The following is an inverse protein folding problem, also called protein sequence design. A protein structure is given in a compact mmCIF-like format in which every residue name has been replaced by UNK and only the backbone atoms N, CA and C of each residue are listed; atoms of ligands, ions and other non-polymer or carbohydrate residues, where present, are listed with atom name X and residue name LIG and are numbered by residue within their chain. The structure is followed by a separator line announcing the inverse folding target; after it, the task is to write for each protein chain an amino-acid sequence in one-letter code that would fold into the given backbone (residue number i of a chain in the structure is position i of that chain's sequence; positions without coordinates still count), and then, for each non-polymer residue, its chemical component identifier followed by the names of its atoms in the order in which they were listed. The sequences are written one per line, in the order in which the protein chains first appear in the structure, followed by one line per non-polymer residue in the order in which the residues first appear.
data_IF_631030058177
#
_entry.id   IF_631030058177
#
_cell.length_a   1.000
_cell.length_b   1.000
_cell.length_c   1.000
_cell.angle_alpha   90.00
_cell.angle_beta   90.00
_cell.angle_gamma   90.00
#
_symmetry.space_group_name_H-M   'P 1'
#
loop_
_entity.id
_entity.type
_entity.pdbx_description
1 polymer ?
#
# COMPACT_ATOMS: atom_id res chain seq x y z
N UNK A 1 14.94 -14.89 68.01
CA UNK A 1 15.62 -14.73 66.69
C UNK A 1 14.81 -15.04 65.83
N UNK A 2 14.63 -13.82 65.11
CA UNK A 2 15.34 -12.80 64.47
C UNK A 2 15.85 -13.10 62.88
N UNK A 3 14.69 -12.06 62.53
CA UNK A 3 15.60 -11.00 61.13
C UNK A 3 14.74 -11.43 59.40
N UNK A 4 14.11 -10.71 58.97
CA UNK A 4 13.94 -10.15 57.53
C UNK A 4 15.47 -9.64 57.35
N UNK A 5 15.29 -8.79 55.88
CA UNK A 5 15.21 -9.10 54.57
C UNK A 5 16.30 -8.54 53.88
N UNK A 6 16.49 -8.82 52.37
CA UNK A 6 16.53 -7.84 51.19
C UNK A 6 16.72 -8.63 49.77
N UNK A 7 15.75 -8.21 49.08
CA UNK A 7 16.44 -7.02 48.50
C UNK A 7 17.06 -7.25 47.02
N UNK A 8 16.29 -7.12 45.66
CA UNK A 8 16.68 -7.28 44.17
C UNK A 8 16.28 -7.93 43.73
N UNK A 9 15.18 -7.00 42.94
CA UNK A 9 15.30 -6.21 42.29
C UNK A 9 15.66 -6.22 40.45
N UNK A 10 14.99 -5.67 39.67
CA UNK A 10 15.18 -6.14 38.04
C UNK A 10 13.59 -6.64 37.31
N UNK A 11 12.94 -5.69 36.44
CA UNK A 11 12.18 -5.72 35.67
C UNK A 11 13.25 -6.11 34.71
N UNK A 12 12.63 -6.71 33.50
CA UNK A 12 13.27 -6.80 32.15
C UNK A 12 11.58 -6.58 31.21
N UNK A 13 11.39 -5.67 30.79
CA UNK A 13 10.46 -5.35 29.77
C UNK A 13 10.42 -6.12 28.58
N UNK A 14 9.51 -6.69 28.37
CA UNK A 14 8.95 -7.67 27.04
C UNK A 14 9.40 -6.65 25.74
N UNK A 15 10.74 -6.03 24.98
CA UNK A 15 10.89 -5.96 24.23
C UNK A 15 10.17 -7.20 23.26
N UNK A 16 9.25 -6.57 22.56
CA UNK A 16 9.11 -7.99 21.71
C UNK A 16 9.64 -7.37 20.34
N UNK A 17 10.83 -8.50 20.25
CA UNK A 17 11.43 -8.48 19.02
C UNK A 17 10.36 -8.56 17.67
N UNK A 18 10.77 -8.02 17.01
CA UNK A 18 9.10 -8.04 15.75
C UNK A 18 10.47 -9.04 14.42
N UNK A 19 10.96 -9.90 15.35
CA UNK A 19 11.73 -10.89 14.23
C UNK A 19 10.99 -12.15 13.54
N UNK A 20 10.01 -12.57 13.98
CA UNK A 20 8.73 -13.68 13.66
C UNK A 20 8.11 -13.66 12.88
N UNK A 21 7.57 -12.44 11.96
CA UNK A 21 6.41 -12.66 11.01
C UNK A 21 6.61 -13.55 10.51
N UNK A 22 6.40 -15.04 10.71
CA UNK A 22 6.23 -16.09 9.56
C UNK A 22 5.24 -16.24 8.86
N UNK A 23 4.84 -15.20 8.03
CA UNK A 23 3.73 -15.33 7.42
C UNK A 23 4.49 -16.57 6.08
N UNK A 24 4.27 -17.78 6.45
CA UNK A 24 4.48 -19.17 5.07
C UNK A 24 4.14 -17.91 3.89
N UNK A 25 5.98 -17.99 3.22
CA UNK A 25 6.02 -16.68 2.50
C UNK A 25 6.35 -17.85 1.13
N UNK A 26 5.19 -17.85 -0.01
CA UNK A 26 5.44 -18.52 -1.73
C UNK A 26 5.28 -16.73 -2.31
N UNK A 27 6.82 -16.17 -2.48
CA UNK A 27 6.93 -14.85 -3.18
C UNK A 27 6.11 -14.10 -3.62
N UNK A 28 5.67 -13.19 -4.23
CA UNK A 28 7.09 -12.15 -3.69
C UNK A 28 7.60 -11.82 -2.20
N UNK A 29 9.02 -12.14 -2.08
CA UNK A 29 9.73 -11.49 -1.07
C UNK A 29 9.34 -10.05 -0.83
N UNK A 30 9.26 -9.63 0.50
CA UNK A 30 8.85 -8.38 0.57
C UNK A 30 10.17 -8.02 1.75
N UNK A 31 11.31 -7.19 0.76
CA UNK A 31 12.77 -6.68 1.86
C UNK A 31 12.52 -5.20 1.84
N UNK A 32 12.57 -4.93 2.90
CA UNK A 32 12.59 -3.57 3.75
C UNK A 32 14.22 -3.17 3.97
N UNK A 33 14.47 -2.08 3.25
CA UNK A 33 15.99 -1.28 3.81
C UNK A 33 15.68 -1.24 4.80
N UNK A 34 16.67 -0.88 5.84
CA UNK A 34 17.16 -0.39 6.77
C UNK A 34 16.56 1.25 7.36
N UNK A 35 16.84 1.97 6.35
CA UNK A 35 16.18 3.34 6.48
C UNK A 35 14.41 3.31 6.44
N UNK A 36 14.12 2.07 5.85
CA UNK A 36 12.40 1.65 5.56
C UNK A 36 11.54 1.17 7.30
N UNK A 37 12.41 0.25 7.62
CA UNK A 37 12.53 -0.26 8.73
C UNK A 37 12.81 0.53 10.59
N UNK A 38 13.68 1.97 10.09
CA UNK A 38 13.79 2.42 11.33
C UNK A 38 12.34 3.72 11.11
N UNK A 39 12.09 3.38 9.69
CA UNK A 39 10.87 4.68 9.52
C UNK A 39 9.43 4.59 10.00
N UNK A 40 8.21 5.34 10.64
CA UNK A 40 7.30 5.82 10.73
C UNK A 40 6.34 4.68 9.70
N UNK A 41 7.15 4.77 8.42
CA UNK A 41 6.20 3.83 7.19
C UNK A 41 6.15 2.50 7.37
N UNK A 42 7.39 2.06 8.11
CA UNK A 42 6.98 0.49 8.34
C UNK A 42 6.17 -0.03 9.29
N UNK A 43 5.88 0.60 10.23
CA UNK A 43 4.57 0.47 11.43
C UNK A 43 3.17 0.96 10.82
N UNK A 44 3.41 1.57 9.93
CA UNK A 44 1.64 1.90 9.30
C UNK A 44 1.81 0.94 8.39
N UNK A 45 2.50 0.61 7.51
CA UNK A 45 2.56 -1.22 6.24
C UNK A 45 2.31 -1.89 7.07
N UNK A 46 3.06 -2.44 8.16
CA UNK A 46 2.73 -3.66 9.25
C UNK A 46 1.35 -3.59 9.64
N UNK A 47 1.07 -2.56 10.38
CA UNK A 47 -0.48 -2.64 10.50
C UNK A 47 -1.07 -2.37 9.42
N UNK A 48 -1.16 -2.30 8.63
CA UNK A 48 -2.15 -2.13 7.28
C UNK A 48 -2.67 -3.54 6.50
N UNK A 49 -1.22 -4.22 6.33
CA UNK A 49 -1.05 -5.76 6.25
C UNK A 49 -1.49 -6.93 6.94
N UNK A 50 -1.59 -6.12 7.91
CA UNK A 50 -2.36 -7.52 8.91
C UNK A 50 -3.62 -7.22 9.63
N UNK A 51 -3.95 -5.65 9.41
CA UNK A 51 -5.39 -5.53 9.86
C UNK A 51 -6.37 -5.64 8.52
N UNK A 52 -5.64 -5.93 7.10
CA UNK A 52 -6.81 -5.63 5.65
C UNK A 52 -7.08 -7.06 5.46
N UNK A 53 -5.77 -7.72 5.32
CA UNK A 53 -5.73 -8.59 4.30
C UNK A 53 -5.45 -8.44 3.02
N UNK A 54 -5.38 -6.85 2.35
CA UNK A 54 -5.21 -6.27 1.42
C UNK A 54 -3.71 -7.35 0.47
N UNK A 55 -2.60 -7.35 1.06
CA UNK A 55 -1.81 -8.01 0.14
C UNK A 55 -2.11 -9.29 -0.48
N UNK A 56 -2.70 -10.20 0.41
CA UNK A 56 -3.32 -11.23 -0.03
C UNK A 56 -4.42 -11.10 -1.01
N UNK A 57 -5.41 -10.44 -0.52
CA UNK A 57 -6.28 -10.16 -2.00
C UNK A 57 -5.77 -9.54 -3.11
N UNK A 58 -5.11 -8.79 -3.07
CA UNK A 58 -4.24 -7.83 -4.26
C UNK A 58 -3.85 -8.92 -4.96
N UNK A 59 -2.59 -10.14 -4.57
CA UNK A 59 -2.06 -10.85 -4.85
C UNK A 59 -2.85 -12.22 -5.69
N UNK A 60 -3.77 -12.45 -5.27
CA UNK A 60 -4.76 -13.43 -5.58
C UNK A 60 -5.49 -12.86 -6.55
N UNK A 61 -5.78 -11.48 -6.88
CA UNK A 61 -6.25 -11.21 -7.83
C UNK A 61 -5.20 -11.39 -8.99
N UNK A 62 -3.85 -10.92 -9.00
CA UNK A 62 -2.72 -11.64 -10.06
C UNK A 62 -2.17 -12.60 -9.57
N UNK A 63 -2.56 -13.43 -9.34
CA UNK A 63 -2.26 -14.89 -8.77
C UNK A 63 -1.16 -15.12 -8.85
N UNK A 64 -0.39 -14.37 -8.66
CA UNK A 64 0.82 -14.00 -8.00
C UNK A 64 1.22 -14.88 -6.65
N UNK A 65 1.04 -16.15 -6.66
CA UNK A 65 1.18 -17.59 -5.59
C UNK A 65 2.39 -17.49 -5.18
N UNK A 66 3.45 -18.17 -6.69
CA UNK A 66 4.66 -17.74 -6.56
C UNK A 66 5.76 -16.48 -7.61
N UNK A 67 6.26 -15.64 -6.98
CA UNK A 67 7.26 -15.09 -7.81
C UNK A 67 8.96 -15.28 -7.75
N UNK A 68 9.42 -14.69 -8.74
CA UNK A 68 10.84 -14.94 -8.72
C UNK A 68 11.60 -13.81 -8.60
N UNK A 69 10.51 -12.71 -8.70
CA UNK A 69 11.06 -11.19 -8.12
C UNK A 69 10.72 -10.64 -7.33
N UNK A 70 11.27 -9.81 -6.43
CA UNK A 70 11.59 -9.26 -5.14
C UNK A 70 10.69 -7.79 -5.57
N UNK A 71 10.17 -7.79 -3.91
CA UNK A 71 9.44 -6.01 -3.66
C UNK A 71 10.89 -5.19 -2.65
N UNK A 72 11.01 -4.56 -2.86
CA UNK A 72 11.61 -3.33 -2.10
C UNK A 72 11.25 -2.43 -1.63
N UNK A 73 11.08 -2.05 -0.34
CA UNK A 73 10.27 -1.16 0.39
C UNK A 73 11.66 -0.14 0.81
N UNK A 74 11.21 1.05 0.35
CA UNK A 74 12.87 1.88 1.05
C UNK A 74 12.55 3.34 1.04
N UNK A 75 13.05 4.37 1.62
CA UNK A 75 13.20 5.52 2.12
C UNK A 75 13.94 6.55 1.20
N UNK A 76 13.52 7.71 0.18
CA UNK A 76 13.89 8.34 -0.82
C UNK A 76 15.71 9.08 0.03
N UNK A 77 16.61 9.04 -0.46
CA UNK A 77 17.81 9.68 -0.05
C UNK A 77 17.06 11.28 -0.02
N UNK A 78 16.42 11.21 -1.36
CA UNK A 78 16.25 13.17 -1.66
C UNK A 78 14.88 13.09 -1.83
N UNK A 79 14.39 14.24 -1.75
CA UNK A 79 13.39 14.82 -1.98
C UNK A 79 12.34 14.09 -3.85
N UNK A 80 11.80 13.22 -3.75
CA UNK A 80 11.22 12.76 -4.77
C UNK A 80 10.52 13.88 -5.68
N UNK A 81 10.35 13.48 -6.98
CA UNK A 81 9.80 15.19 -7.90
C UNK A 81 8.54 15.27 -7.63
N UNK A 82 8.43 16.87 -8.02
CA UNK A 82 7.35 17.52 -7.78
C UNK A 82 6.69 17.05 -6.33
N UNK A 83 5.45 16.94 -6.61
CA UNK A 83 4.13 16.47 -4.98
C UNK A 83 4.39 14.86 -4.98
N UNK A 84 4.91 14.31 -5.08
CA UNK A 84 5.26 13.15 -5.43
C UNK A 84 5.69 12.43 -4.00
N UNK A 85 4.20 11.36 -3.14
CA UNK A 85 5.28 11.02 -2.07
C UNK A 85 5.28 9.83 -1.93
N UNK A 86 5.40 8.83 -3.39
CA UNK A 86 5.80 7.71 -3.17
C UNK A 86 6.21 7.55 -4.66
N UNK A 87 6.77 6.29 -4.64
CA UNK A 87 6.71 5.87 -6.22
C UNK A 87 7.10 4.28 -6.28
N UNK A 88 6.63 3.81 -7.28
CA UNK A 88 6.88 2.37 -7.75
C UNK A 88 7.76 2.75 -9.37
N UNK A 89 8.97 1.50 -9.31
CA UNK A 89 9.63 1.60 -10.54
C UNK A 89 10.39 0.26 -10.87
N UNK A 90 10.24 -0.13 -11.70
CA UNK A 90 11.27 -1.21 -11.93
C UNK A 90 12.47 -0.81 -13.21
N UNK A 91 13.35 -0.73 -12.66
CA UNK A 91 14.71 -0.32 -13.17
C UNK A 91 14.81 -1.04 -14.83
N UNK A 92 14.22 -1.96 -14.94
CA UNK A 92 14.53 -2.57 -15.77
C UNK A 92 15.77 -3.50 -16.23
N UNK A 93 16.65 -3.74 -15.40
CA UNK A 93 17.69 -4.20 -15.24
C UNK A 93 17.72 -5.22 -13.91
N UNK A 94 17.30 -4.80 -12.87
CA UNK A 94 16.85 -5.48 -11.75
C UNK A 94 15.58 -6.51 -12.06
N UNK A 95 15.53 -7.44 -11.43
CA UNK A 95 14.56 -8.53 -11.26
C UNK A 95 14.00 -8.19 -9.89
N UNK A 96 14.03 -6.72 -9.37
CA UNK A 96 12.88 -6.41 -8.53
C UNK A 96 12.42 -5.01 -8.44
N UNK A 97 11.19 -4.86 -7.97
CA UNK A 97 10.61 -4.11 -8.11
C UNK A 97 10.61 -3.19 -6.57
N UNK A 98 10.72 -1.95 -7.20
CA UNK A 98 11.13 -0.90 -5.87
C UNK A 98 10.08 0.41 -5.51
N UNK A 99 9.72 0.39 -4.45
CA UNK A 99 8.58 0.84 -3.79
C UNK A 99 9.54 1.98 -2.92
N UNK A 100 9.74 3.60 -3.31
CA UNK A 100 10.17 4.36 -2.45
C UNK A 100 9.13 5.57 -2.55
N UNK A 101 9.74 6.00 -0.96
CA UNK A 101 8.71 6.47 0.01
C UNK A 101 9.59 7.94 0.07
N UNK A 102 8.92 9.01 0.06
CA UNK A 102 9.32 10.73 0.76
C UNK A 102 8.81 10.81 1.71
N UNK A 103 9.77 10.17 2.75
CA UNK A 103 9.21 10.29 4.05
C UNK A 103 9.18 11.86 4.68
N UNK A 104 9.93 13.17 4.14
CA UNK A 104 9.81 14.40 4.18
C UNK A 104 8.11 14.61 3.89
N UNK A 105 8.06 14.59 2.44
CA UNK A 105 6.75 15.14 2.28
C UNK A 105 5.52 14.10 2.65
N UNK A 106 5.65 13.57 3.35
CA UNK A 106 4.77 12.01 4.41
C UNK A 106 4.74 12.94 5.37
N UNK A 107 5.33 13.56 6.15
CA UNK A 107 5.82 14.02 7.56
C UNK A 107 4.43 14.37 8.04
N UNK A 108 3.82 15.01 7.77
CA UNK A 108 2.11 15.39 8.36
C UNK A 108 1.35 14.97 7.71
N UNK A 109 1.18 14.05 7.13
CA UNK A 109 -0.14 13.52 6.40
C UNK A 109 -0.67 12.58 7.61
N UNK A 110 -1.95 12.02 7.32
CA UNK A 110 -2.61 11.25 8.31
C UNK A 110 -2.06 10.06 8.02
N UNK A 111 -2.11 8.90 9.10
CA UNK A 111 -1.70 8.07 9.18
C UNK A 111 -2.61 6.81 7.60
N UNK A 112 -4.39 7.32 7.79
CA UNK A 112 -4.73 6.87 6.53
C UNK A 112 -4.38 7.55 5.82
N UNK A 113 -3.82 8.44 5.23
CA UNK A 113 -3.43 9.03 4.21
C UNK A 113 -1.95 8.02 3.88
N UNK A 114 -1.02 8.03 5.00
CA UNK A 114 0.04 7.15 4.51
C UNK A 114 -0.44 5.38 4.50
N UNK A 115 -1.19 4.46 4.76
CA UNK A 115 -1.62 3.36 4.36
C UNK A 115 -2.32 3.90 2.97
N UNK A 116 -3.07 5.01 2.54
CA UNK A 116 -3.51 4.89 1.55
C UNK A 116 -2.63 5.09 0.32
N UNK A 117 -1.15 5.11 0.78
CA UNK A 117 -0.50 5.43 -0.26
C UNK A 117 0.62 4.21 -0.64
N UNK A 118 0.89 3.68 0.97
CA UNK A 118 1.48 2.20 0.99
C UNK A 118 0.53 1.19 0.31
N UNK A 119 -1.01 1.47 -0.06
CA UNK A 119 -1.86 0.57 -0.57
C UNK A 119 -1.58 1.02 -1.70
N UNK A 120 -1.72 1.93 -2.12
CA UNK A 120 -1.46 2.25 -3.90
C UNK A 120 -0.58 1.97 -4.24
N UNK A 121 0.89 2.20 -4.36
CA UNK A 121 1.79 1.81 -4.73
C UNK A 121 2.25 0.16 -4.68
N UNK A 122 1.41 -0.49 -3.17
CA UNK A 122 1.66 -2.14 -3.45
C UNK A 122 0.84 -2.78 -4.68
N UNK A 123 -0.48 -1.84 -4.94
CA UNK A 123 -1.36 -2.35 -5.97
C UNK A 123 -0.21 -2.19 -6.94
N UNK A 124 0.83 -0.65 -7.57
CA UNK A 124 1.43 -0.78 -8.67
C UNK A 124 2.58 -1.79 -8.28
N UNK A 125 2.96 -2.17 -7.68
CA UNK A 125 3.79 -2.92 -7.47
C UNK A 125 3.58 -4.48 -7.91
N UNK A 126 2.28 -4.67 -7.82
CA UNK A 126 1.76 -6.33 -8.25
C UNK A 126 1.52 -6.48 -9.67
N UNK A 127 1.25 -5.05 -10.59
CA UNK A 127 0.90 -4.77 -12.05
C UNK A 127 2.57 -4.74 -12.18
N UNK A 128 3.27 -4.54 -11.67
CA UNK A 128 4.92 -4.62 -12.21
C UNK A 128 5.22 -6.27 -12.12
N UNK A 129 5.24 -6.80 -11.24
CA UNK A 129 5.27 -8.33 -10.56
C UNK A 129 4.62 -9.29 -11.63
N UNK A 130 3.44 -8.66 -12.12
CA UNK A 130 2.25 -9.45 -12.69
C UNK A 130 3.02 -9.58 -14.20
N UNK A 131 3.33 -8.54 -14.83
CA UNK A 131 3.73 -8.49 -16.07
C UNK A 131 5.53 -8.65 -16.03
N UNK A 132 6.02 -8.90 -15.21
CA UNK A 132 7.60 -9.37 -15.13
C UNK A 132 7.42 -11.23 -15.23
N UNK A 133 6.31 -11.48 -14.49
CA UNK A 133 6.55 -12.93 -14.01
C UNK A 133 6.40 -13.62 -15.56
N UNK A 134 4.77 -12.57 -16.27
CA UNK A 134 4.36 -13.58 -17.65
C UNK A 134 5.28 -12.89 -18.72
N UNK A 135 6.24 -11.88 -18.61
CA UNK A 135 7.15 -12.27 -19.31
C UNK A 135 7.71 -12.99 -19.32
N UNK A 136 8.47 -13.36 -17.99
CA UNK A 136 10.17 -14.17 -17.65
C UNK A 136 9.69 -15.54 -18.75
N UNK A 137 10.39 -16.24 -19.96
CA UNK A 137 10.60 -17.29 -20.59
C UNK A 137 9.75 -17.03 -21.47
N UNK A 138 8.49 -16.47 -21.78
CA UNK A 138 7.94 -16.37 -23.25
C UNK A 138 8.35 -15.59 -24.11
N UNK A 139 8.95 -16.06 -24.83
CA UNK A 139 9.15 -15.74 -27.02
C UNK A 139 8.62 -15.36 -27.21
N UNK A 140 7.25 -14.92 -27.38
CA UNK A 140 6.45 -14.00 -28.39
C UNK A 140 5.50 -13.55 -27.48
N UNK A 141 5.28 -11.95 -27.84
CA UNK A 141 4.44 -11.16 -27.09
C UNK A 141 2.87 -11.53 -27.16
N UNK A 142 2.53 -12.71 -28.29
CA UNK A 142 1.17 -12.68 -28.49
C UNK A 142 0.57 -13.54 -27.18
N UNK A 143 1.84 -14.75 -27.05
CA UNK A 143 1.53 -15.43 -25.41
C UNK A 143 0.71 -14.54 -24.53
N UNK A 144 1.05 -13.66 -24.32
CA UNK A 144 1.11 -12.87 -22.93
C UNK A 144 -0.58 -12.25 -23.24
N UNK A 145 -0.41 -11.68 -24.40
CA UNK A 145 -1.52 -10.97 -24.81
C UNK A 145 -3.01 -11.74 -24.53
N UNK A 146 -2.51 -13.15 -25.06
CA UNK A 146 -3.98 -14.55 -24.90
C UNK A 146 -3.91 -14.31 -23.63
N UNK A 147 -3.37 -14.32 -22.66
CA UNK A 147 -3.40 -14.61 -21.36
C UNK A 147 -4.27 -13.62 -20.90
N UNK A 148 -4.05 -12.64 -20.88
CA UNK A 148 -4.60 -11.45 -20.48
C UNK A 148 -5.85 -11.21 -21.16
N UNK A 149 -6.61 -11.17 -22.17
CA UNK A 149 -7.60 -11.80 -22.45
C UNK A 149 -8.97 -12.48 -21.90
N UNK A 150 -7.93 -13.66 -21.44
CA UNK A 150 -9.03 -14.85 -21.21
C UNK A 150 -9.39 -14.71 -19.87
N UNK A 151 -7.98 -14.06 -19.11
CA UNK A 151 -8.60 -13.46 -17.44
C UNK A 151 -9.24 -12.05 -17.42
N UNK A 152 -9.84 -11.48 -18.61
CA UNK A 152 -10.43 -10.05 -18.24
C UNK A 152 -9.73 -9.17 -17.92
N UNK A 153 -8.20 -8.91 -17.98
CA UNK A 153 -7.02 -8.69 -17.79
C UNK A 153 -6.36 -7.79 -18.61
N UNK A 154 -7.75 -7.77 -19.75
CA UNK A 154 -7.24 -7.08 -21.25
C UNK A 154 -6.43 -5.48 -20.84
N UNK A 155 -7.11 -5.29 -20.03
CA UNK A 155 -6.61 -3.55 -20.14
C UNK A 155 -5.26 -3.87 -18.84
N UNK A 156 -4.91 -4.76 -18.83
CA UNK A 156 -3.14 -5.26 -18.13
C UNK A 156 -2.39 -5.24 -19.09
N UNK A 157 -2.90 -5.79 -20.57
CA UNK A 157 -2.02 -6.73 -21.74
C UNK A 157 -1.72 -5.02 -21.96
N UNK A 158 -2.62 -3.77 -22.46
CA UNK A 158 -2.38 -2.41 -23.03
C UNK A 158 -1.02 -1.76 -21.76
N UNK A 159 -0.74 -2.23 -21.25
CA UNK A 159 0.24 -1.86 -20.47
C UNK A 159 1.61 -2.70 -20.27
N UNK A 160 1.47 -3.92 -21.43
CA UNK A 160 2.77 -4.43 -21.43
C UNK A 160 3.71 -3.93 -22.38
N UNK A 161 4.07 -2.89 -21.87
CA UNK A 161 6.06 -2.60 -22.79
C UNK A 161 5.72 -0.62 -22.60
N UNK A 162 5.05 0.21 -21.39
CA UNK A 162 5.19 0.89 -21.24
C UNK A 162 5.51 1.28 -19.83
N UNK A 163 6.06 1.65 -19.31
CA UNK A 163 5.91 2.45 -18.13
C UNK A 163 5.05 4.17 -17.66
N UNK A 164 3.85 3.44 -18.39
CA UNK A 164 2.75 4.78 -18.72
C UNK A 164 1.96 4.05 -17.27
N UNK A 165 2.11 5.45 -16.34
CA UNK A 165 1.28 5.54 -14.97
C UNK A 165 0.20 5.73 -14.94
N UNK A 166 0.02 6.53 -16.15
CA UNK A 166 -1.74 6.84 -16.85
C UNK A 166 -2.15 5.80 -16.52
N UNK A 167 -2.45 4.73 -17.39
CA UNK A 167 -2.60 3.39 -17.77
C UNK A 167 -2.84 2.33 -16.23
N UNK A 168 -1.74 2.69 -15.59
CA UNK A 168 -2.11 1.45 -14.53
C UNK A 168 -2.81 2.70 -13.74
N UNK A 169 -3.26 3.50 -13.01
CA UNK A 169 -4.33 4.20 -12.93
C UNK A 169 -5.37 3.55 -13.65
N UNK A 170 -5.58 3.59 -14.76
CA UNK A 170 -6.83 3.61 -15.33
C UNK A 170 -7.18 1.92 -15.03
N UNK A 171 -6.38 1.36 -14.63
CA UNK A 171 -6.77 -0.14 -14.08
C UNK A 171 -7.31 -0.04 -12.56
N UNK A 172 -6.34 0.87 -12.07
CA UNK A 172 -6.30 0.95 -10.60
C UNK A 172 -8.44 1.43 -10.57
N UNK A 173 -8.34 2.66 -11.24
CA UNK A 173 -10.00 2.61 -10.90
C UNK A 173 -10.82 1.56 -11.54
N UNK A 174 -10.81 1.27 -12.18
CA UNK A 174 -11.44 -0.10 -12.81
C UNK A 174 -11.77 -1.29 -12.02
N UNK A 175 -11.11 -1.69 -11.17
CA UNK A 175 -10.82 -2.91 -10.71
C UNK A 175 -10.54 -2.97 -9.47
N UNK A 176 -9.64 -2.52 -8.28
CA UNK A 176 -9.39 -2.25 -7.66
C UNK A 176 -9.71 -1.24 -6.64
N UNK A 177 -10.40 0.03 -6.86
CA UNK A 177 -10.47 0.81 -5.86
C UNK A 177 -11.83 0.59 -4.31
N UNK A 178 -12.85 -0.64 -5.13
CA UNK A 178 -13.33 -0.75 -3.68
C UNK A 178 -12.58 -1.67 -2.72
N UNK A 179 -11.69 -2.23 -3.50
CA UNK A 179 -10.73 -3.42 -2.22
C UNK A 179 -9.85 -2.50 -1.54
N UNK A 180 -9.33 -1.42 -2.13
CA UNK A 180 -8.72 0.02 -1.48
C UNK A 180 -9.43 0.75 -0.64
N UNK A 181 -10.36 0.95 -1.44
CA UNK A 181 -11.49 1.54 -0.01
C UNK A 181 -12.12 0.23 1.51
N UNK A 182 -12.40 -0.90 1.01
CA UNK A 182 -11.98 -1.86 1.96
C UNK A 182 -11.15 -2.28 3.26
N UNK A 183 -9.90 -1.89 2.42
CA UNK A 183 -8.83 -2.32 3.02
C UNK A 183 -8.31 -1.40 4.20
N UNK A 184 -8.66 -0.01 3.80
CA UNK A 184 -8.30 1.10 4.20
C UNK A 184 -9.61 1.40 5.96
N UNK A 185 -10.78 0.97 5.65
CA UNK A 185 -11.96 0.56 6.20
C UNK A 185 -11.30 -0.13 7.17
N UNK A 186 -11.08 -1.49 7.14
CA UNK A 186 -10.54 -2.36 8.15
C UNK A 186 -8.97 -1.73 8.81
N UNK A 187 -8.22 -1.04 8.37
CA UNK A 187 -6.59 -0.58 9.14
C UNK A 187 -7.45 0.59 9.92
N UNK A 188 -8.65 1.31 9.52
CA UNK A 188 -8.62 1.84 10.15
C UNK A 188 -9.80 1.74 11.39
N UNK A 189 -10.62 0.89 11.14
CA UNK A 189 -11.37 0.00 12.37
C UNK A 189 -10.93 -0.43 13.34
N UNK A 190 -9.88 -1.83 13.22
CA UNK A 190 -9.22 -2.04 13.83
C UNK A 190 -8.51 -1.37 14.88
N UNK A 191 -8.74 -0.39 15.63
CA UNK A 191 -8.43 -0.06 16.62
C UNK A 191 -8.97 0.05 17.78
N UNK A 192 -8.56 -0.71 18.90
CA UNK A 192 -9.18 -0.52 20.11
C UNK A 192 -8.81 0.65 21.02
N UNK A 193 -9.72 1.20 20.80
CA UNK A 193 -10.11 2.14 22.22
C UNK A 193 -10.61 3.40 21.06
N UNK A 194 -11.79 3.74 21.79
CA UNK A 194 -12.78 4.79 20.83
C UNK A 194 -11.99 5.99 21.30
N UNK A 195 -11.53 6.78 20.47
CA UNK A 195 -11.27 8.20 20.38
C UNK A 195 -11.24 8.59 19.19
N UNK A 196 -11.90 8.56 17.74
CA UNK A 196 -11.86 9.42 16.92
C UNK A 196 -13.33 9.23 16.19
N UNK A 197 -12.67 10.05 14.95
CA UNK A 197 -14.57 10.52 13.82
C UNK A 197 -14.66 8.56 13.53
N UNK A 198 -16.36 8.68 13.68
CA UNK A 198 -16.56 8.04 12.60
C UNK A 198 -16.48 8.00 10.84
N UNK A 199 -15.73 7.21 10.07
CA UNK A 199 -15.66 7.53 8.86
C UNK A 199 -16.88 6.20 8.15
N UNK A 200 -17.74 7.22 7.30
CA UNK A 200 -18.28 6.48 6.31
C UNK A 200 -17.83 5.86 5.11
N UNK A 201 -18.40 5.07 4.92
CA UNK A 201 -17.78 4.30 3.66
C UNK A 201 -17.49 4.80 2.29
N UNK A 202 -18.36 5.91 2.27
CA UNK A 202 -17.92 7.03 1.38
C UNK A 202 -16.76 7.95 1.18
N UNK A 203 -16.31 8.15 2.73
CA UNK A 203 -14.79 8.62 3.14
C UNK A 203 -13.66 7.75 2.67
N UNK A 204 -14.27 6.55 3.39
CA UNK A 204 -13.12 5.62 2.74
C UNK A 204 -13.01 5.22 0.81
N UNK A 205 -14.21 5.84 0.41
CA UNK A 205 -14.14 5.43 -1.05
C UNK A 205 -13.53 6.63 -1.83
N UNK A 206 -13.30 8.17 -1.18
CA UNK A 206 -13.08 9.13 -1.28
C UNK A 206 -11.06 9.06 -0.98
N UNK A 207 -11.14 8.57 -0.04
CA UNK A 207 -9.84 8.29 0.13
C UNK A 207 -8.87 7.72 -1.19
N UNK A 208 -9.92 6.15 -1.16
CA UNK A 208 -9.34 5.21 -2.29
C UNK A 208 -9.11 6.01 -3.47
N UNK A 209 -10.16 7.39 -4.16
CA UNK A 209 -9.76 7.78 -5.29
C UNK A 209 -8.73 8.26 -5.04
N UNK A 210 -8.05 8.72 -4.28
CA UNK A 210 -6.91 9.81 -4.28
C UNK A 210 -5.47 9.45 -5.04
N UNK A 211 -5.24 10.04 -5.79
CA UNK A 211 -4.31 9.92 -7.43
C UNK A 211 -4.87 9.18 -8.11
N UNK A 212 -6.30 8.88 -8.34
CA UNK A 212 -7.00 8.30 -9.40
C UNK A 212 -7.90 9.10 -10.40
N UNK A 213 -7.74 10.86 -9.92
CA UNK A 213 -8.66 11.50 -11.01
C UNK A 213 -8.87 11.97 -12.06
N UNK A 214 -7.58 11.32 -12.83
CA UNK A 214 -7.58 11.90 -14.22
C UNK A 214 -7.23 10.37 -15.23
N UNK A 215 -8.62 9.77 -14.39
CA UNK A 215 -8.66 8.24 -15.09
C UNK A 215 -10.00 7.98 -15.61
N UNK A 216 -10.59 7.52 -16.81
CA UNK A 216 -11.92 7.16 -17.06
C UNK A 216 -12.76 6.91 -16.18
N UNK A 217 -12.17 5.73 -15.34
CA UNK A 217 -13.29 5.45 -14.20
C UNK A 217 -13.51 6.76 -13.60
N UNK A 218 -12.92 7.34 -12.84
CA UNK A 218 -13.39 8.74 -12.34
C UNK A 218 -14.08 9.51 -13.67
N UNK A 219 -13.38 9.61 -14.54
CA UNK A 219 -14.87 10.84 -14.96
C UNK A 219 -16.42 10.01 -15.61
N UNK A 220 -16.06 8.89 -15.61
CA UNK A 220 -17.45 7.61 -15.79
C UNK A 220 -18.88 8.45 -14.57
N UNK A 221 -18.03 8.73 -13.55
CA UNK A 221 -18.91 9.25 -11.70
C UNK A 221 -19.41 10.56 -12.29
N UNK A 222 -20.68 10.42 -12.26
CA UNK A 222 -21.30 11.23 -12.02
C UNK A 222 -20.64 12.56 -11.29
N UNK A 223 -21.41 14.01 -11.66
CA UNK A 223 -20.57 15.13 -11.38
C UNK A 223 -20.99 15.75 -9.97
N UNK A 224 -22.08 15.14 -9.62
CA UNK A 224 -22.62 15.71 -8.30
C UNK A 224 -21.46 14.33 -6.77
N UNK A 225 -21.29 12.70 -7.89
CA UNK A 225 -20.75 11.90 -6.85
C UNK A 225 -18.82 12.43 -6.98
N UNK A 226 -18.53 12.94 -7.82
CA UNK A 226 -17.30 13.41 -7.69
C UNK A 226 -16.70 14.81 -7.27
N UNK A 227 -18.08 15.63 -7.31
CA UNK A 227 -17.72 16.94 -6.03
C UNK A 227 -18.11 16.04 -4.91
N UNK A 228 -18.35 15.42 -4.20
CA UNK A 228 -18.95 14.71 -3.18
C UNK A 228 -17.87 13.96 -2.47
N UNK A 229 -17.39 12.94 -3.67
CA UNK A 229 -15.82 12.58 -2.78
C UNK A 229 -14.90 13.51 -2.69
N UNK A 230 -14.52 14.76 -3.79
CA UNK A 230 -13.67 15.56 -3.46
C UNK A 230 -13.78 16.81 -2.49
N UNK A 231 -15.13 16.87 -2.00
CA UNK A 231 -15.62 17.44 -0.31
C UNK A 231 -15.10 17.08 0.49
N UNK A 232 -15.64 15.55 0.92
CA UNK A 232 -15.37 15.00 1.48
C UNK A 232 -13.55 14.47 1.90
N UNK A 233 -12.78 14.64 0.73
CA UNK A 233 -11.14 14.39 1.24
C UNK A 233 -10.35 15.70 1.72
N UNK A 234 -11.44 17.20 0.79
CA UNK A 234 -11.11 17.90 1.74
C UNK A 234 -11.28 18.22 3.00
N UNK A 235 -12.37 18.02 3.67
CA UNK A 235 -12.91 17.78 4.74
C UNK A 235 -11.85 17.07 5.84
N UNK A 236 -11.74 16.11 5.29
CA UNK A 236 -10.62 15.18 5.80
C UNK A 236 -9.06 15.77 5.92
N UNK A 237 -8.37 16.51 4.95
CA UNK A 237 -7.08 16.33 4.64
C UNK A 237 -7.08 18.21 5.64
N UNK A 238 -8.23 18.71 5.99
CA UNK A 238 -8.31 19.76 6.82
C UNK A 238 -8.53 19.61 8.66
N UNK A 239 -8.98 18.88 8.70
CA UNK A 239 -9.39 18.28 9.78
C UNK A 239 -8.53 17.51 10.94
N UNK A 240 -7.99 18.44 11.72
CA UNK A 240 -6.40 17.67 12.69
C UNK A 240 -7.20 16.64 13.66
N UNK A 241 -8.57 16.63 13.67
CA UNK A 241 -8.90 15.64 14.72
C UNK A 241 -8.41 14.05 14.22
N UNK A 242 -8.72 14.11 12.68
CA UNK A 242 -8.57 12.70 12.33
C UNK A 242 -7.04 11.74 12.14
N UNK A 243 -6.04 13.01 12.98
CA UNK A 243 -5.09 12.22 13.49
C UNK A 243 -4.56 12.36 14.79
N UNK A 244 -3.82 11.67 15.37
CA UNK A 244 -3.24 10.32 15.52
C UNK A 244 -3.43 9.58 16.03
N UNK A 245 -3.76 8.12 15.78
CA UNK A 245 -3.20 6.94 17.13
C UNK A 245 -1.77 7.10 17.13
N UNK A 246 -1.43 7.88 18.53
CA UNK A 246 -0.27 7.80 19.15
C UNK A 246 0.83 6.64 18.87
N UNK A 247 0.80 5.46 18.06
CA UNK A 247 0.76 4.31 17.94
C UNK A 247 2.36 4.41 17.06
N UNK A 248 2.27 5.11 16.20
CA UNK A 248 3.38 4.91 14.88
C UNK A 248 3.83 6.83 15.01
N UNK A 249 4.78 6.53 15.68
CA UNK A 249 5.32 8.27 16.16
C UNK A 249 6.88 7.71 15.08
#
# INVERSE_FOLDING_TARGET
LTKDPNSGGGGAGGGRSFSDINIDAPSPEVKMTLKFKESKIECIYNKLINSSGFIRTIRNRFQLKSSKFNLILDISKTPLPGHTHAQTENDGVSVDVHITFDAGKMANLPNIQYAQIIAHEMIHAMIYLDILERRHGVKEREDVKEYYRKKDLTKIYDYFGEKDTLKQHEYMSSMVVDELSSALKRFYNNKKGKKGKVLTDKDFEAIAWQGLYNTKGWEAKDSLERKDLKDRLSKLKNDTTFYIPEECK
#
